data_IF_304313409514
#
_entry.id   IF_304313409514
#
_cell.length_a   1.000
_cell.length_b   1.000
_cell.length_c   1.000
_cell.angle_alpha   90.00
_cell.angle_beta   90.00
_cell.angle_gamma   90.00
#
_symmetry.space_group_name_H-M   'P 1'
#
loop_
_entity.id
_entity.type
_entity.pdbx_description
1 polymer ?
#
# COMPACT_ATOMS: atom_id res chain seq x y z
N UNK A 1 57.56 24.47 -42.39
CA UNK A 1 56.48 24.20 -42.42
C UNK A 1 55.41 24.76 -43.33
N UNK A 2 54.14 24.62 -43.17
CA UNK A 2 53.58 24.18 -42.07
C UNK A 2 52.24 23.21 -42.76
N UNK A 3 51.96 22.17 -41.91
CA UNK A 3 50.70 22.35 -40.97
C UNK A 3 49.21 22.38 -41.60
N UNK A 4 48.68 21.31 -41.31
CA UNK A 4 47.21 21.32 -40.97
C UNK A 4 46.02 20.02 -42.49
N UNK A 5 46.45 19.08 -41.95
CA UNK A 5 45.12 17.91 -42.88
C UNK A 5 44.42 17.42 -41.59
N UNK A 6 43.62 18.31 -40.87
CA UNK A 6 42.53 18.40 -40.08
C UNK A 6 41.39 19.33 -40.55
N UNK A 7 40.49 18.39 -40.45
CA UNK A 7 39.13 19.48 -41.05
C UNK A 7 38.92 18.80 -42.53
N UNK A 8 38.80 17.91 -42.94
CA UNK A 8 37.56 17.41 -44.22
C UNK A 8 37.10 16.10 -43.92
N UNK A 9 36.36 15.72 -42.71
CA UNK A 9 35.32 14.73 -43.01
C UNK A 9 34.11 14.59 -42.31
N UNK A 10 32.92 15.76 -42.46
CA UNK A 10 31.65 15.88 -42.12
C UNK A 10 31.06 15.67 -43.12
N UNK A 11 30.47 14.23 -43.64
CA UNK A 11 29.21 14.26 -44.47
C UNK A 11 28.91 12.29 -44.75
N UNK A 12 27.95 12.46 -43.26
CA UNK A 12 26.89 11.30 -44.18
C UNK A 12 27.62 9.83 -44.30
N UNK A 13 27.29 8.67 -43.37
CA UNK A 13 26.14 7.57 -43.78
C UNK A 13 25.82 7.06 -42.90
N UNK A 14 24.21 6.64 -42.31
CA UNK A 14 23.90 5.94 -41.44
C UNK A 14 24.11 4.73 -41.18
N UNK A 15 24.37 4.24 -39.86
CA UNK A 15 23.38 2.54 -39.49
C UNK A 15 22.94 2.76 -38.38
N UNK A 16 21.49 2.44 -38.20
CA UNK A 16 20.50 2.10 -37.52
C UNK A 16 21.34 1.13 -36.38
N UNK A 17 21.02 1.40 -34.87
CA UNK A 17 20.87 0.63 -33.92
C UNK A 17 19.74 1.68 -33.20
N UNK A 18 18.62 1.01 -34.18
CA UNK A 18 17.37 1.48 -32.79
C UNK A 18 17.28 0.07 -31.93
N UNK A 19 18.11 0.39 -30.50
CA UNK A 19 18.22 -0.32 -29.70
C UNK A 19 17.19 -0.06 -28.64
N UNK A 20 16.09 -0.94 -28.83
CA UNK A 20 15.00 -1.36 -27.95
C UNK A 20 14.76 0.14 -26.75
N UNK A 21 13.57 0.60 -26.92
CA UNK A 21 12.56 1.10 -26.55
C UNK A 21 11.86 0.22 -25.37
N UNK A 22 12.23 -0.92 -25.41
CA UNK A 22 11.48 -1.94 -24.61
C UNK A 22 12.07 -2.84 -23.08
N UNK A 23 13.40 -2.10 -22.52
CA UNK A 23 14.03 -2.56 -21.87
C UNK A 23 13.44 -2.15 -19.84
N UNK A 24 12.47 -1.02 -19.72
CA UNK A 24 12.16 -0.84 -18.34
C UNK A 24 10.91 -0.54 -18.05
N UNK A 25 9.47 -1.44 -18.60
CA UNK A 25 8.66 -1.34 -18.55
C UNK A 25 8.48 -2.61 -17.68
N UNK A 26 9.47 -3.47 -17.03
CA UNK A 26 9.09 -4.34 -15.92
C UNK A 26 10.06 -3.95 -14.64
N UNK A 27 9.43 -3.14 -13.76
CA UNK A 27 9.65 -2.52 -12.93
C UNK A 27 8.67 -2.00 -11.44
N UNK A 28 7.72 -1.56 -12.19
CA UNK A 28 6.70 -0.37 -11.09
C UNK A 28 6.02 -1.62 -11.00
N UNK A 29 6.31 -2.98 -10.09
CA UNK A 29 5.13 -3.79 -9.27
C UNK A 29 5.76 -2.76 -8.17
N UNK A 30 4.65 -1.82 -7.62
CA UNK A 30 4.20 -1.79 -6.54
C UNK A 30 4.89 -1.55 -5.52
N UNK A 31 5.64 0.21 -5.13
CA UNK A 31 5.90 0.30 -4.11
C UNK A 31 4.97 -0.29 -3.29
N UNK A 32 5.10 -1.00 -2.32
CA UNK A 32 4.22 -1.56 -0.77
C UNK A 32 4.27 -0.58 -0.22
N UNK A 33 3.04 0.35 -0.24
CA UNK A 33 2.85 1.39 0.75
C UNK A 33 2.92 0.86 2.11
N UNK A 34 4.27 1.02 2.79
CA UNK A 34 4.40 0.81 3.96
C UNK A 34 2.97 1.21 4.86
N UNK A 35 2.80 -0.06 5.48
CA UNK A 35 1.56 0.45 6.46
C UNK A 35 2.19 1.15 7.92
N UNK A 36 1.94 2.32 7.48
CA UNK A 36 1.98 3.12 8.90
C UNK A 36 0.82 3.34 9.75
N UNK A 37 0.76 2.40 11.09
CA UNK A 37 -0.10 2.31 12.08
C UNK A 37 -0.70 3.76 12.66
N UNK A 38 0.47 4.76 12.80
CA UNK A 38 0.09 6.27 13.30
C UNK A 38 -0.86 7.08 12.41
N UNK A 39 -0.73 6.71 10.81
CA UNK A 39 -1.12 7.86 10.09
C UNK A 39 -2.48 6.98 9.90
N UNK A 40 -2.29 6.12 10.27
CA UNK A 40 -3.97 5.17 10.11
C UNK A 40 -4.43 5.65 10.85
N UNK A 41 -4.08 5.67 12.56
CA UNK A 41 -4.98 6.04 13.74
C UNK A 41 -5.52 7.16 13.65
N UNK A 42 -4.16 8.09 13.11
CA UNK A 42 -4.99 9.39 12.83
C UNK A 42 -6.18 9.94 11.68
N UNK A 43 -5.71 9.22 10.63
CA UNK A 43 -7.16 8.97 10.00
C UNK A 43 -8.18 9.19 10.31
N UNK A 44 -8.20 7.35 11.11
CA UNK A 44 -9.28 6.86 11.66
C UNK A 44 -9.91 7.95 13.01
N UNK A 45 -9.08 8.32 13.54
CA UNK A 45 -9.12 9.63 14.63
C UNK A 45 -10.24 10.88 14.04
N UNK A 46 -9.83 11.16 13.06
CA UNK A 46 -10.47 11.99 11.86
C UNK A 46 -11.79 11.36 11.27
N UNK A 47 -11.70 10.59 10.60
CA UNK A 47 -13.03 9.93 10.36
C UNK A 47 -13.89 9.68 11.49
N UNK A 48 -13.90 9.14 12.72
CA UNK A 48 -14.84 9.17 13.66
C UNK A 48 -14.85 10.22 14.62
N UNK A 49 -13.99 11.10 14.76
CA UNK A 49 -14.01 12.31 15.44
C UNK A 49 -13.80 11.82 17.18
N UNK A 50 -12.64 10.93 16.87
CA UNK A 50 -12.12 10.47 18.73
C UNK A 50 -12.14 11.71 19.30
N UNK A 51 -11.36 11.56 20.63
CA UNK A 51 -11.08 12.68 21.45
C UNK A 51 -9.36 11.82 21.63
N UNK A 52 -8.67 12.67 22.61
CA UNK A 52 -7.19 12.18 22.39
C UNK A 52 -7.11 10.58 23.06
N UNK A 53 -7.54 10.59 24.59
CA UNK A 53 -7.40 8.87 24.73
C UNK A 53 -7.99 8.15 24.11
N UNK A 54 -9.48 7.96 23.21
CA UNK A 54 -9.21 7.01 22.14
C UNK A 54 -8.39 6.91 20.66
N UNK A 55 -8.02 7.85 20.69
CA UNK A 55 -6.87 8.69 19.92
C UNK A 55 -5.43 7.49 20.61
N UNK A 56 -4.80 7.25 21.22
CA UNK A 56 -3.93 7.21 21.83
C UNK A 56 -4.44 5.46 21.87
N UNK A 57 -5.40 5.05 22.59
CA UNK A 57 -6.03 3.36 22.79
C UNK A 57 -5.96 2.80 21.18
N UNK A 58 -6.66 3.60 20.15
CA UNK A 58 -6.21 3.43 18.91
C UNK A 58 -4.85 3.20 17.98
N UNK A 59 -3.87 4.39 18.43
CA UNK A 59 -2.62 4.34 17.98
C UNK A 59 -1.75 3.12 18.73
N UNK A 60 -2.09 2.44 19.79
CA UNK A 60 -1.55 1.15 20.50
C UNK A 60 -2.64 0.03 19.59
N UNK A 61 -3.52 0.15 19.43
CA UNK A 61 -4.02 -1.19 19.10
C UNK A 61 -3.67 -1.17 17.26
N UNK A 62 -3.69 -0.59 16.72
CA UNK A 62 -2.85 -0.53 15.30
C UNK A 62 -1.25 -0.64 15.42
N UNK A 63 -0.39 -0.44 16.16
CA UNK A 63 0.79 -0.86 16.25
C UNK A 63 0.92 -2.50 16.42
N UNK A 64 0.05 -2.92 17.42
CA UNK A 64 -0.14 -4.35 17.78
C UNK A 64 -0.79 -5.24 16.31
N UNK A 65 -1.74 -4.83 16.08
CA UNK A 65 -2.57 -4.61 14.85
C UNK A 65 -1.01 -4.92 13.18
N UNK A 66 -0.11 -4.26 13.71
CA UNK A 66 0.88 -4.47 12.31
C UNK A 66 1.91 -5.29 12.76
N UNK A 67 2.26 -5.63 13.95
CA UNK A 67 3.08 -6.66 14.48
C UNK A 67 2.33 -8.03 14.62
N UNK A 68 1.05 -8.11 14.19
CA UNK A 68 0.44 -9.40 14.52
C UNK A 68 0.16 -10.10 12.85
N UNK A 69 -0.06 -9.00 12.05
CA UNK A 69 -0.36 -8.96 10.48
C UNK A 69 1.45 -9.37 9.68
N UNK A 70 2.38 -8.71 10.45
CA UNK A 70 3.84 -9.25 10.49
C UNK A 70 4.44 -10.99 10.75
N UNK A 71 3.93 -11.47 11.65
CA UNK A 71 4.00 -11.76 12.17
C UNK A 71 3.23 -13.46 11.44
N UNK A 72 1.47 -12.95 10.79
CA UNK A 72 1.13 -13.96 10.15
C UNK A 72 1.95 -14.43 8.64
N UNK A 73 2.24 -12.80 8.19
CA UNK A 73 2.95 -12.82 6.87
C UNK A 73 4.15 -14.26 6.45
N UNK A 74 5.20 -14.04 8.12
CA UNK A 74 6.36 -14.27 8.21
C UNK A 74 6.05 -15.92 8.45
N UNK A 75 5.04 -16.09 9.38
CA UNK A 75 4.59 -17.58 9.89
C UNK A 75 4.34 -18.59 8.55
N UNK A 76 3.42 -17.89 7.53
CA UNK A 76 2.63 -18.94 6.49
C UNK A 76 3.47 -18.56 5.23
N UNK A 77 4.41 -18.45 5.34
CA UNK A 77 5.13 -18.30 3.89
C UNK A 77 4.69 -19.73 3.13
N UNK A 78 4.07 -19.58 2.46
CA UNK A 78 3.73 -20.82 1.61
C UNK A 78 2.19 -21.74 1.67
N UNK A 79 1.63 -21.33 2.99
CA UNK A 79 0.30 -21.85 2.89
C UNK A 79 -0.56 -20.49 2.73
N UNK A 80 -1.38 -20.50 1.64
CA UNK A 80 -2.27 -19.23 1.13
C UNK A 80 -3.82 -20.00 2.32
N UNK A 81 -4.37 -20.98 2.34
CA UNK A 81 -5.44 -21.23 3.17
C UNK A 81 -5.50 -20.60 4.78
N UNK A 82 -4.01 -21.05 5.44
CA UNK A 82 -3.69 -20.77 7.32
C UNK A 82 -3.80 -19.42 6.76
N UNK A 83 -2.96 -18.57 6.13
CA UNK A 83 -3.12 -17.14 6.20
C UNK A 83 -4.31 -16.90 6.18
N UNK A 84 -5.72 -16.90 5.60
CA UNK A 84 -6.58 -16.25 5.20
C UNK A 84 -7.68 -16.86 6.25
N UNK A 85 -7.73 -17.84 6.56
CA UNK A 85 -8.26 -18.39 8.64
C UNK A 85 -7.40 -17.55 9.39
N UNK A 86 -5.83 -17.11 9.75
CA UNK A 86 -5.62 -16.60 10.69
C UNK A 86 -5.93 -15.00 10.33
N UNK A 87 -5.89 -14.38 8.78
CA UNK A 87 -6.57 -12.59 8.82
C UNK A 87 -7.84 -12.81 9.08
N UNK A 88 -8.78 -13.64 9.14
CA UNK A 88 -10.07 -13.65 9.19
C UNK A 88 -10.62 -13.63 10.76
N UNK A 89 -9.24 -14.26 11.72
CA UNK A 89 -9.59 -13.97 13.03
C UNK A 89 -8.65 -13.13 13.95
N UNK A 90 -7.91 -12.54 13.11
CA UNK A 90 -7.25 -11.52 13.72
C UNK A 90 -8.28 -10.08 13.49
N UNK A 91 -8.83 -10.22 12.21
CA UNK A 91 -9.67 -9.38 12.25
C UNK A 91 -11.04 -9.22 12.86
N UNK A 92 -11.21 -10.57 13.33
CA UNK A 92 -13.14 -10.21 14.18
C UNK A 92 -12.13 -9.61 15.72
N UNK A 93 -10.99 -10.39 16.12
CA UNK A 93 -10.26 -9.75 16.87
C UNK A 93 -10.12 -8.04 17.31
N UNK A 94 -9.61 -7.63 16.14
CA UNK A 94 -9.50 -5.92 15.83
C UNK A 94 -11.02 -5.37 16.23
N UNK A 95 -11.66 -5.73 15.25
CA UNK A 95 -13.34 -5.67 15.30
C UNK A 95 -14.04 -5.05 17.12
N UNK A 96 -13.76 -6.36 17.55
CA UNK A 96 -14.32 -6.03 18.96
C UNK A 96 -13.18 -5.14 19.50
N UNK A 97 -11.80 -4.92 19.52
CA UNK A 97 -10.75 -4.39 20.50
C UNK A 97 -11.23 -2.46 20.17
N UNK A 98 -11.27 -2.43 18.70
CA UNK A 98 -11.82 -1.39 18.45
C UNK A 98 -13.20 -0.85 18.94
N UNK A 99 -13.74 -1.37 18.34
CA UNK A 99 -15.45 -1.40 19.37
C UNK A 99 -15.85 -0.89 20.73
N UNK A 100 -14.37 -1.56 21.43
CA UNK A 100 -14.58 -1.15 23.13
C UNK A 100 -13.98 0.12 23.25
N UNK A 101 -12.80 0.81 22.06
CA UNK A 101 -12.14 1.86 22.20
C UNK A 101 -13.21 3.20 21.86
N UNK A 102 -13.56 2.55 20.70
CA UNK A 102 -14.87 3.89 20.16
C UNK A 102 -16.31 4.10 20.28
N UNK A 103 -16.79 2.53 21.09
CA UNK A 103 -18.10 2.42 21.09
C UNK A 103 -18.72 2.21 19.71
N UNK A 104 -20.13 1.39 20.21
CA UNK A 104 -21.02 0.89 18.65
C UNK A 104 -20.99 1.69 17.94
N UNK A 105 -21.60 3.27 18.12
CA UNK A 105 -22.09 4.09 17.52
C UNK A 105 -20.69 4.36 16.44
N UNK A 106 -19.86 4.90 17.14
CA UNK A 106 -18.30 5.09 16.05
C UNK A 106 -18.13 3.78 15.25
N UNK A 107 -18.28 2.65 16.05
CA UNK A 107 -17.56 1.37 15.08
C UNK A 107 -18.56 1.32 14.15
N UNK A 108 -20.29 1.45 13.96
CA UNK A 108 -21.33 1.51 12.83
C UNK A 108 -20.81 2.46 11.88
N UNK A 109 -19.85 3.57 12.33
CA UNK A 109 -20.34 4.67 11.55
C UNK A 109 -18.19 4.19 10.15
N UNK A 110 -17.32 3.46 11.28
CA UNK A 110 -16.13 2.20 10.96
C UNK A 110 -16.38 1.63 9.96
N UNK A 111 -17.37 0.90 10.44
CA UNK A 111 -17.73 -0.26 9.19
C UNK A 111 -17.99 0.37 7.68
N UNK A 112 -18.96 1.24 8.06
CA UNK A 112 -19.96 1.66 6.57
C UNK A 112 -18.34 2.20 5.97
N UNK A 113 -17.51 2.81 6.25
CA UNK A 113 -16.54 3.85 5.76
C UNK A 113 -15.85 2.92 5.06
N UNK A 114 -15.30 1.69 5.61
CA UNK A 114 -14.59 0.66 5.12
C UNK A 114 -15.34 -0.26 4.49
N UNK A 115 -16.68 -0.55 3.95
CA UNK A 115 -17.55 -1.17 2.92
C UNK A 115 -17.32 0.07 1.69
N UNK A 116 -17.40 1.51 1.71
CA UNK A 116 -17.45 2.23 0.63
C UNK A 116 -16.44 2.61 0.36
N UNK A 117 -14.70 2.41 0.66
CA UNK A 117 -13.64 2.44 0.57
C UNK A 117 -13.39 1.03 -0.11
N UNK A 118 -14.18 -0.03 0.22
CA UNK A 118 -13.79 -1.59 -0.61
C UNK A 118 -14.62 -1.55 -1.70
N UNK A 119 -16.32 -0.58 -1.54
CA UNK A 119 -16.86 -0.87 -3.31
C UNK A 119 -16.08 -0.03 -3.85
N UNK A 120 -15.36 1.38 -3.46
CA UNK A 120 -14.71 2.10 -4.55
C UNK A 120 -13.57 1.41 -5.03
N UNK A 121 -12.75 0.64 -4.56
CA UNK A 121 -11.93 -0.09 -4.60
C UNK A 121 -11.81 -1.48 -5.34
N UNK A 122 -12.89 -1.88 -5.66
CA UNK A 122 -13.60 -2.78 -6.72
C UNK A 122 -14.11 -1.95 -7.70
N UNK A 123 -14.81 -0.96 -7.84
CA UNK A 123 -15.25 -0.11 -9.11
C UNK A 123 -14.22 0.25 -9.15
N UNK A 124 -13.31 0.80 -8.86
CA UNK A 124 -11.74 1.22 -9.65
C UNK A 124 -10.96 0.42 -9.95
N UNK A 125 -10.83 -0.53 -9.76
CA UNK A 125 -10.00 -1.65 -10.89
C UNK A 125 -11.16 -2.33 -12.03
N UNK A 126 -11.95 -2.18 -12.30
CA UNK A 126 -12.67 -2.57 -12.99
C UNK A 126 -13.04 -1.36 -14.11
N UNK A 127 -12.48 -0.54 -14.07
CA UNK A 127 -11.92 0.92 -15.33
C UNK A 127 -10.67 0.54 -16.04
N UNK A 128 -10.01 -0.32 -15.42
CA UNK A 128 -8.20 -0.55 -16.18
C UNK A 128 -8.05 -1.41 -16.81
N UNK A 129 -9.11 -1.99 -17.40
CA UNK A 129 -8.75 -3.36 -18.60
C UNK A 129 -9.49 -2.96 -20.06
#
# INVERSE_FOLDING_TARGET
>A
MKRNFFVMMVALVAFSLNLTAQQTQQGQRGQRTQWNPEQRAEQVAKDLELNADQQKQLKEMFVKQQEEMTKIREQAQGDQANRREQFVELRKKWDADMEKIVGPEKMAKWKALQEERARNRRNGQGNQN
#
